data_IF_082938277736
#
_entry.id   IF_082938277736
#
_cell.length_a   1.000
_cell.length_b   1.000
_cell.length_c   1.000
_cell.angle_alpha   90.00
_cell.angle_beta   90.00
_cell.angle_gamma   90.00
#
_symmetry.space_group_name_H-M   'P 1'
#
loop_
_entity.id
_entity.type
_entity.pdbx_description
1 polymer ?
#
# COMPACT_ATOMS: atom_id res chain seq x y z
N UNK A 1 11.57 2.63 34.21
CA UNK A 1 11.50 2.18 32.63
C UNK A 1 10.97 1.17 32.19
N UNK A 2 10.52 1.46 31.26
CA UNK A 2 9.30 0.59 30.27
C UNK A 2 10.33 -0.70 30.10
N UNK A 3 10.09 -1.75 29.76
CA UNK A 3 10.98 -2.64 29.29
C UNK A 3 11.12 -2.59 27.54
N UNK A 4 12.06 -3.02 26.44
CA UNK A 4 12.87 -2.63 25.05
C UNK A 4 11.59 -3.81 24.56
N UNK A 5 10.71 -3.40 23.44
CA UNK A 5 10.54 -5.13 22.33
C UNK A 5 11.75 -5.80 22.09
N UNK A 6 11.40 -6.86 22.11
CA UNK A 6 12.15 -8.20 22.32
C UNK A 6 11.87 -8.47 20.82
N UNK A 7 12.60 -8.29 20.12
CA UNK A 7 12.25 -9.41 19.07
C UNK A 7 12.41 -10.81 19.20
N UNK A 8 11.36 -11.52 18.03
CA UNK A 8 11.83 -12.91 18.10
C UNK A 8 12.39 -13.59 17.02
N UNK A 9 13.76 -14.10 17.40
CA UNK A 9 14.85 -14.37 15.95
C UNK A 9 14.21 -15.98 15.95
N UNK A 10 13.53 -16.21 16.59
CA UNK A 10 13.44 -17.67 16.09
C UNK A 10 12.14 -17.78 14.64
N UNK A 11 11.83 -16.54 14.45
CA UNK A 11 10.69 -16.26 13.08
C UNK A 11 12.01 -15.83 11.76
N UNK A 12 13.29 -16.15 11.92
CA UNK A 12 14.36 -15.68 10.97
C UNK A 12 14.64 -17.17 10.18
N UNK A 13 14.95 -17.26 8.84
CA UNK A 13 15.50 -18.11 8.11
C UNK A 13 16.67 -17.88 8.26
N UNK A 14 17.99 -19.50 8.83
CA UNK A 14 19.27 -18.98 8.82
C UNK A 14 19.78 -18.51 7.32
N UNK A 15 18.94 -18.56 6.35
CA UNK A 15 19.65 -17.39 4.87
C UNK A 15 19.47 -16.24 5.16
N UNK A 16 18.16 -15.27 6.03
CA UNK A 16 18.33 -14.48 6.62
C UNK A 16 19.10 -14.05 7.48
N UNK A 17 19.56 -14.75 8.30
CA UNK A 17 20.55 -14.13 9.75
C UNK A 17 21.63 -14.06 9.06
N UNK A 18 22.01 -15.22 7.92
CA UNK A 18 23.29 -14.68 7.26
C UNK A 18 23.48 -13.36 6.46
N UNK A 19 22.55 -12.71 5.89
CA UNK A 19 22.41 -12.00 5.51
C UNK A 19 22.69 -10.94 6.10
N UNK A 20 21.70 -10.72 7.21
CA UNK A 20 21.24 -9.40 8.26
C UNK A 20 22.74 -9.48 8.75
N UNK A 21 23.55 -10.47 9.15
CA UNK A 21 24.79 -10.51 9.79
C UNK A 21 25.91 -9.99 9.24
N UNK A 22 25.46 -10.01 7.49
CA UNK A 22 26.98 -9.46 6.58
C UNK A 22 26.17 -7.78 6.59
N UNK A 23 25.07 -7.79 6.72
CA UNK A 23 24.44 -6.20 6.14
C UNK A 23 25.01 -5.51 7.61
N UNK A 24 24.48 -6.14 8.77
CA UNK A 24 24.65 -5.32 9.95
C UNK A 24 26.53 -4.97 10.45
N UNK A 25 27.49 -6.38 9.89
CA UNK A 25 28.59 -6.02 9.83
C UNK A 25 29.25 -4.65 8.78
N UNK A 26 28.85 -4.58 7.80
CA UNK A 26 29.10 -2.87 7.20
C UNK A 26 28.50 -2.30 7.85
N UNK A 27 27.25 -2.39 8.32
CA UNK A 27 26.65 -1.15 8.80
C UNK A 27 27.41 -0.69 10.52
N UNK A 28 28.28 -1.75 10.96
CA UNK A 28 28.67 -1.16 12.09
C UNK A 28 29.93 -0.84 12.20
N UNK A 29 31.02 -0.81 10.67
CA UNK A 29 32.15 -0.59 10.27
C UNK A 29 31.93 1.05 9.71
N UNK A 30 30.32 1.36 9.87
CA UNK A 30 30.83 2.68 9.02
C UNK A 30 30.85 3.85 10.18
N UNK A 31 31.55 5.42 10.30
CA UNK A 31 31.00 6.38 10.82
C UNK A 31 29.88 6.46 10.86
N UNK A 32 28.78 6.88 11.96
CA UNK A 32 28.05 7.11 11.95
C UNK A 32 27.15 8.58 11.85
N UNK A 33 26.94 8.95 10.97
CA UNK A 33 26.76 10.79 10.95
C UNK A 33 25.57 10.97 11.45
N UNK A 34 25.19 12.37 11.83
CA UNK A 34 23.85 13.41 12.28
C UNK A 34 22.74 12.84 11.54
N UNK A 35 21.69 12.70 12.06
CA UNK A 35 20.55 12.03 11.70
C UNK A 35 19.83 12.45 10.47
N UNK A 36 20.38 14.22 10.19
CA UNK A 36 20.20 14.83 8.54
C UNK A 36 21.11 14.28 7.52
N UNK A 37 22.51 14.05 8.20
CA UNK A 37 23.29 13.01 6.70
C UNK A 37 23.01 11.53 6.91
N UNK A 38 22.66 11.01 7.58
CA UNK A 38 22.18 9.90 7.73
C UNK A 38 20.99 9.20 6.62
N UNK A 39 20.09 10.79 6.43
CA UNK A 39 19.11 10.78 5.71
C UNK A 39 19.38 11.92 3.96
N UNK A 40 20.40 12.02 3.93
CA UNK A 40 20.88 12.47 2.90
C UNK A 40 20.81 14.07 2.96
N UNK A 41 20.25 14.77 3.84
CA UNK A 41 19.86 16.26 4.12
C UNK A 41 21.08 16.92 5.33
N UNK A 42 20.79 18.22 4.67
CA UNK A 42 21.59 19.22 5.37
C UNK A 42 20.22 19.58 6.50
N UNK A 43 19.29 20.18 6.72
CA UNK A 43 17.95 20.39 7.05
C UNK A 43 16.75 19.74 6.63
N UNK A 44 15.69 19.75 7.75
CA UNK A 44 14.85 18.77 8.03
C UNK A 44 13.78 18.98 6.52
N UNK A 45 13.66 19.73 5.54
CA UNK A 45 13.10 20.42 4.25
C UNK A 45 13.45 19.13 3.23
N UNK A 46 14.83 19.12 3.44
CA UNK A 46 15.37 18.55 1.98
C UNK A 46 15.87 17.28 2.34
N UNK A 47 14.91 16.08 3.55
CA UNK A 47 14.88 15.01 3.72
C UNK A 47 13.38 14.36 2.16
N UNK A 48 14.11 13.56 1.60
CA UNK A 48 13.80 12.95 0.52
C UNK A 48 13.80 11.49 0.58
N UNK A 49 13.20 10.78 0.22
CA UNK A 49 13.98 9.38 0.57
C UNK A 49 14.46 9.09 -0.54
N UNK A 50 14.72 9.74 -2.21
CA UNK A 50 16.03 9.78 -2.44
C UNK A 50 17.09 9.39 -2.25
N UNK A 51 17.44 10.42 -1.32
CA UNK A 51 18.95 10.95 -0.89
C UNK A 51 19.12 10.07 0.53
N UNK A 52 18.02 9.40 0.89
CA UNK A 52 18.60 8.07 1.95
C UNK A 52 19.73 7.14 1.47
N UNK A 53 20.52 6.98 2.22
CA UNK A 53 22.09 6.07 1.86
C UNK A 53 21.56 4.72 1.09
N UNK A 54 21.93 4.68 0.37
CA UNK A 54 21.61 3.45 -0.30
C UNK A 54 21.86 2.27 1.36
N UNK A 55 22.77 2.01 1.60
CA UNK A 55 22.99 0.98 2.90
C UNK A 55 21.68 0.69 3.94
N UNK A 56 20.74 1.83 4.04
CA UNK A 56 19.67 1.91 4.60
C UNK A 56 18.62 1.80 3.68
N UNK A 57 18.63 2.14 2.57
CA UNK A 57 17.37 1.34 1.54
C UNK A 57 17.61 0.41 1.04
N UNK A 58 19.07 -0.71 1.45
CA UNK A 58 18.55 -1.89 1.00
C UNK A 58 18.14 -2.20 2.21
N UNK A 59 18.35 -2.07 3.68
CA UNK A 59 17.50 -2.68 4.63
C UNK A 59 15.76 -2.42 4.52
N UNK A 60 15.70 -1.19 4.47
CA UNK A 60 14.30 -0.93 4.09
C UNK A 60 13.45 -1.39 2.69
N UNK A 61 14.37 -2.23 1.54
CA UNK A 61 14.16 -2.49 0.74
C UNK A 61 13.79 -4.28 1.33
N UNK A 62 14.75 -4.55 1.89
CA UNK A 62 14.38 -6.34 2.77
C UNK A 62 13.35 -6.02 3.45
N UNK A 63 13.37 -5.07 4.36
CA UNK A 63 11.92 -5.24 5.33
C UNK A 63 10.81 -5.13 4.87
N UNK A 64 10.72 -3.82 3.64
CA UNK A 64 9.55 -3.80 2.73
C UNK A 64 9.05 -4.63 1.40
N UNK A 65 10.60 -5.59 1.27
CA UNK A 65 9.78 -6.93 0.58
C UNK A 65 9.53 -7.95 1.69
N UNK A 66 9.97 -8.50 3.19
CA UNK A 66 9.36 -8.83 3.86
C UNK A 66 7.87 -8.59 4.27
N UNK A 67 7.40 -7.42 4.13
CA UNK A 67 6.08 -6.68 3.90
C UNK A 67 5.86 -7.73 2.19
N UNK A 68 5.27 -8.31 2.12
CA UNK A 68 5.11 -8.91 0.61
C UNK A 68 4.28 -7.44 -0.33
N UNK A 69 5.01 -6.67 -0.74
CA UNK A 69 4.67 -5.60 -1.85
C UNK A 69 4.57 -6.57 -3.57
N UNK A 70 5.17 -7.36 -3.21
CA UNK A 70 5.81 -8.14 -4.67
C UNK A 70 4.52 -8.70 -5.66
N UNK A 71 3.42 -8.92 -4.98
CA UNK A 71 2.42 -9.50 -5.62
C UNK A 71 0.59 -9.13 -5.32
N UNK A 72 1.08 -7.88 -5.36
CA UNK A 72 -0.26 -6.78 -5.36
C UNK A 72 -0.23 -6.06 -7.23
N UNK A 73 -1.11 -6.53 -7.78
CA UNK A 73 -1.47 -6.97 -9.04
C UNK A 73 -2.30 -5.64 -9.14
N UNK A 74 -1.71 -4.99 -10.10
CA UNK A 74 -2.43 -3.92 -11.19
C UNK A 74 -3.97 -3.79 -11.17
N UNK A 75 -4.98 -3.53 -10.47
CA UNK A 75 -6.39 -3.34 -10.63
C UNK A 75 -6.86 -2.51 -11.38
N UNK A 76 -7.47 -2.43 -12.19
CA UNK A 76 -8.12 -3.78 -12.95
C UNK A 76 -7.74 -4.47 -13.66
N UNK A 77 -6.39 -4.15 -14.69
CA UNK A 77 -5.67 -4.69 -15.61
C UNK A 77 -4.99 -6.13 -15.69
N UNK A 78 -4.73 -6.16 -14.54
CA UNK A 78 -4.35 -7.88 -13.86
C UNK A 78 -5.84 -8.76 -13.86
N UNK A 79 -6.51 -8.54 -13.75
CA UNK A 79 -7.74 -9.15 -13.24
C UNK A 79 -8.98 -9.00 -14.41
N UNK A 80 -8.94 -8.20 -15.31
CA UNK A 80 -9.79 -8.40 -16.59
C UNK A 80 -9.01 -9.35 -17.95
N UNK A 81 -9.19 -10.26 -18.44
CA UNK A 81 -9.16 -11.16 -19.11
C UNK A 81 -8.93 -10.28 -21.04
N UNK A 82 -8.13 -10.88 -21.64
CA UNK A 82 -8.22 -9.09 -22.82
C UNK A 82 -8.70 -10.31 -23.83
N UNK A 83 -10.44 -9.37 -24.06
CA UNK A 83 -11.58 -9.95 -24.85
C UNK A 83 -12.79 -10.09 -24.03
N UNK A 84 -13.10 -9.89 -22.86
CA UNK A 84 -14.37 -9.54 -22.15
C UNK A 84 -14.88 -8.43 -22.46
N UNK A 85 -16.11 -8.52 -22.94
CA UNK A 85 -17.15 -7.33 -22.52
C UNK A 85 -17.09 -6.56 -21.71
N UNK A 86 -16.15 -5.28 -21.64
CA UNK A 86 -16.18 -4.02 -20.88
C UNK A 86 -16.53 -3.08 -20.98
N UNK A 87 -17.63 -2.56 -19.41
CA UNK A 87 -18.23 -0.75 -19.72
C UNK A 87 -16.89 0.10 -19.11
N UNK A 88 -16.49 0.71 -20.30
CA UNK A 88 -15.26 1.92 -19.83
C UNK A 88 -16.44 2.76 -19.54
N UNK A 89 -15.50 3.04 -17.89
CA UNK A 89 -16.06 4.82 -17.63
C UNK A 89 -14.83 5.85 -17.07
N UNK A 90 -15.23 6.82 -17.27
CA UNK A 90 -13.70 7.56 -16.59
C UNK A 90 -14.31 8.15 -15.49
N UNK A 91 -12.96 8.30 -14.60
CA UNK A 91 -13.32 7.83 -13.07
C UNK A 91 -12.10 9.67 -12.63
N UNK A 92 -12.65 10.71 -11.92
CA UNK A 92 -11.80 11.17 -11.63
C UNK A 92 -10.78 10.58 -10.78
N UNK A 93 -9.65 11.58 -10.48
CA UNK A 93 -8.65 11.43 -9.61
C UNK A 93 -9.68 11.75 -7.91
N UNK A 94 -9.43 11.35 -7.10
CA UNK A 94 -9.62 12.19 -5.65
C UNK A 94 -10.21 10.84 -4.62
N UNK A 95 -10.37 11.16 -3.66
CA UNK A 95 -11.09 10.77 -2.15
C UNK A 95 -12.28 10.00 -2.73
N UNK A 96 -12.74 8.21 -2.70
CA UNK A 96 -13.41 7.59 -2.81
C UNK A 96 -14.38 7.49 -1.64
N UNK A 97 -15.84 6.93 -1.92
CA UNK A 97 -16.51 7.06 -0.91
C UNK A 97 -17.70 6.21 -1.85
N UNK A 98 -17.64 4.51 -1.55
CA UNK A 98 -18.78 3.51 -1.85
C UNK A 98 -20.09 4.05 -0.66
N UNK A 99 -21.02 3.82 -1.52
CA UNK A 99 -22.48 4.33 -0.72
C UNK A 99 -23.87 3.35 -1.40
N UNK A 100 -24.66 3.15 -0.41
CA UNK A 100 -25.67 2.80 -0.89
C UNK A 100 -27.29 3.84 -0.48
N UNK A 101 -27.91 4.08 -1.11
CA UNK A 101 -29.09 4.53 -1.07
C UNK A 101 -30.42 4.00 -1.89
N UNK A 102 -31.70 4.28 -1.72
CA UNK A 102 -32.86 4.04 -2.40
C UNK A 102 -32.69 3.66 -3.64
N UNK A 103 -31.71 4.27 -4.78
CA UNK A 103 -30.98 4.00 -5.93
C UNK A 103 -30.15 3.14 -6.07
N UNK A 104 -29.91 2.07 -5.25
CA UNK A 104 -28.69 1.30 -5.25
C UNK A 104 -27.42 1.60 -5.14
N UNK A 105 -26.48 1.38 -5.11
CA UNK A 105 -25.11 1.48 -4.74
C UNK A 105 -24.90 2.38 -5.42
N UNK A 106 -23.64 3.61 -5.21
CA UNK A 106 -22.90 4.23 -5.42
C UNK A 106 -21.81 4.68 -5.54
N UNK A 107 -20.54 5.20 -6.02
CA UNK A 107 -19.15 5.29 -5.75
C UNK A 107 -19.00 6.84 -5.99
N UNK A 108 -19.11 7.76 -4.86
CA UNK A 108 -18.61 9.05 -5.08
C UNK A 108 -16.93 9.35 -5.13
N UNK A 109 -16.43 10.07 -5.90
CA UNK A 109 -14.94 10.17 -6.00
C UNK A 109 -14.55 11.53 -6.32
N UNK A 110 -13.98 12.51 -5.42
CA UNK A 110 -13.66 13.79 -5.43
C UNK A 110 -14.73 14.37 -4.24
N UNK A 111 -14.98 13.85 -3.55
CA UNK A 111 -15.14 14.65 -1.47
C UNK A 111 -16.13 15.08 -2.31
N UNK A 112 -17.05 15.93 -1.04
CA UNK A 112 -18.47 16.99 -1.52
C UNK A 112 -18.59 17.00 -3.22
N UNK A 113 -18.10 17.67 -3.55
CA UNK A 113 -18.69 18.28 -5.00
C UNK A 113 -17.97 17.11 -6.38
N UNK A 114 -17.83 16.03 -5.84
CA UNK A 114 -17.41 14.54 -6.35
C UNK A 114 -18.58 13.92 -7.26
N UNK A 115 -17.66 13.17 -8.26
CA UNK A 115 -18.78 13.13 -9.49
C UNK A 115 -19.68 11.46 -8.50
N UNK A 116 -21.12 11.60 -9.06
CA UNK A 116 -21.31 10.38 -8.70
C UNK A 116 -21.75 9.43 -9.22
N UNK A 117 -21.23 8.08 -9.38
CA UNK A 117 -21.44 7.02 -10.40
C UNK A 117 -22.12 5.66 -9.54
N UNK A 118 -23.52 5.61 -10.37
CA UNK A 118 -24.22 4.42 -10.05
C UNK A 118 -23.86 3.09 -10.88
N UNK A 119 -24.20 1.98 -9.81
CA UNK A 119 -23.69 0.77 -9.58
C UNK A 119 -24.82 0.08 -9.16
N UNK A 120 -25.08 -1.13 -10.35
CA UNK A 120 -25.93 -2.35 -10.14
C UNK A 120 -25.87 -2.92 -9.14
N UNK A 121 -24.41 -3.58 -8.38
CA UNK A 121 -24.42 -3.99 -7.13
C UNK A 121 -23.19 -3.68 -6.61
N UNK A 122 -23.05 -4.05 -5.08
CA UNK A 122 -22.16 -3.97 -4.35
C UNK A 122 -20.45 -3.78 -5.00
N UNK A 123 -20.48 -5.40 -5.57
CA UNK A 123 -19.19 -5.40 -5.74
C UNK A 123 -18.96 -4.72 -7.45
N UNK A 124 -19.60 -4.27 -8.25
CA UNK A 124 -19.32 -3.41 -9.23
C UNK A 124 -18.88 -1.78 -8.47
N UNK A 125 -19.26 -1.51 -7.61
CA UNK A 125 -19.27 -0.33 -6.46
C UNK A 125 -17.80 -0.69 -5.92
N UNK A 126 -17.21 -2.09 -5.33
CA UNK A 126 -16.24 -1.86 -4.96
C UNK A 126 -15.00 -2.31 -5.91
N UNK A 127 -15.17 -2.46 -6.88
CA UNK A 127 -14.73 -3.04 -8.04
C UNK A 127 -14.25 -1.54 -8.79
N UNK A 128 -15.08 -0.69 -8.99
CA UNK A 128 -14.51 0.85 -9.11
C UNK A 128 -13.93 1.92 -8.20
N UNK A 129 -14.04 1.45 -6.76
CA UNK A 129 -13.26 1.66 -5.63
C UNK A 129 -11.75 1.04 -5.60
N UNK A 130 -11.79 -0.19 -5.89
CA UNK A 130 -10.62 -0.66 -6.11
C UNK A 130 -9.36 0.32 -7.21
N UNK A 131 -10.08 0.24 -8.22
CA UNK A 131 -9.83 0.79 -9.35
C UNK A 131 -8.93 2.75 -9.32
N UNK A 132 -9.67 3.25 -8.85
CA UNK A 132 -9.82 4.65 -8.48
C UNK A 132 -8.59 4.97 -7.45
N UNK A 133 -8.37 3.56 -6.35
CA UNK A 133 -7.31 3.39 -5.47
C UNK A 133 -6.28 3.43 -6.00
N UNK A 134 -6.18 2.25 -7.35
CA UNK A 134 -4.82 2.38 -8.11
C UNK A 134 -4.33 3.07 -8.82
N UNK A 135 -5.11 4.37 -8.94
CA UNK A 135 -4.75 5.41 -9.78
C UNK A 135 -5.73 5.39 -11.09
N UNK A 136 -6.57 4.47 -11.19
CA UNK A 136 -6.87 4.27 -12.75
C UNK A 136 -7.76 5.61 -13.24
N UNK A 137 -7.69 6.01 -14.33
CA UNK A 137 -8.40 7.14 -14.58
C UNK A 137 -9.55 6.65 -15.71
N UNK A 138 -9.49 6.14 -16.22
CA UNK A 138 -10.32 4.66 -17.46
C UNK A 138 -10.53 3.22 -16.21
N UNK A 139 -11.37 3.06 -16.07
CA UNK A 139 -12.15 1.76 -15.06
C UNK A 139 -12.72 1.23 -16.74
N UNK A 140 -12.05 -0.32 -16.82
CA UNK A 140 -12.53 -0.91 -17.58
C UNK A 140 -13.62 -2.28 -16.77
N UNK A 141 -15.17 -2.20 -16.95
CA UNK A 141 -15.68 -2.54 -15.84
C UNK A 141 -16.16 -4.05 -16.86
N UNK A 142 -15.90 -5.15 -16.59
CA UNK A 142 -16.42 -6.59 -16.66
C UNK A 142 -18.21 -6.39 -16.92
N UNK A 143 -18.53 -6.69 -18.02
CA UNK A 143 -20.11 -6.78 -18.07
C UNK A 143 -20.77 -8.18 -17.49
N UNK A 144 -20.24 -9.25 -17.04
CA UNK A 144 -19.92 -10.57 -16.33
C UNK A 144 -19.65 -10.31 -14.85
N UNK A 145 -20.66 -11.07 -13.82
CA UNK A 145 -21.10 -9.78 -12.81
C UNK A 145 -20.23 -10.93 -11.84
N UNK A 146 -19.94 -12.87 -12.82
CA UNK A 146 -19.06 -13.74 -12.25
C UNK A 146 -17.41 -13.19 -11.59
N UNK A 147 -16.98 -12.55 -12.93
CA UNK A 147 -15.68 -11.61 -13.24
C UNK A 147 -15.56 -10.96 -12.14
N UNK A 148 -16.00 -9.67 -12.24
CA UNK A 148 -16.58 -8.69 -11.32
C UNK A 148 -16.20 -9.31 -9.59
N UNK A 149 -17.07 -10.25 -9.36
CA UNK A 149 -17.10 -10.77 -7.90
C UNK A 149 -15.62 -11.18 -7.50
N UNK A 150 -15.37 -12.27 -8.21
CA UNK A 150 -13.73 -12.74 -8.27
C UNK A 150 -13.17 -11.84 -8.00
N UNK A 151 -12.65 -10.92 -9.16
CA UNK A 151 -11.77 -9.84 -9.12
C UNK A 151 -11.88 -9.00 -7.49
N UNK A 152 -13.18 -8.38 -7.28
CA UNK A 152 -13.30 -7.64 -6.24
C UNK A 152 -12.64 -8.66 -5.03
N UNK A 153 -12.97 -10.11 -4.97
CA UNK A 153 -12.75 -10.79 -3.44
C UNK A 153 -11.07 -11.57 -3.40
N UNK A 154 -10.55 -11.39 -4.72
CA UNK A 154 -9.18 -11.91 -4.84
C UNK A 154 -8.24 -10.70 -4.40
N UNK A 155 -8.64 -9.61 -5.21
CA UNK A 155 -8.06 -8.31 -4.82
C UNK A 155 -8.41 -7.56 -3.25
N UNK A 156 -9.54 -8.16 -2.89
CA UNK A 156 -10.05 -7.42 -1.62
C UNK A 156 -8.74 -8.18 -0.59
N UNK A 157 -9.21 -9.79 -0.61
CA UNK A 157 -8.42 -10.59 0.29
C UNK A 157 -6.97 -9.92 0.81
N UNK A 158 -6.40 -9.74 -0.85
CA UNK A 158 -5.07 -9.45 -0.81
C UNK A 158 -4.79 -8.04 -0.05
N UNK A 159 -5.74 -7.03 -0.54
CA UNK A 159 -5.55 -5.30 0.55
C UNK A 159 -6.09 -5.60 1.79
N UNK A 160 -6.39 -6.53 2.54
CA UNK A 160 -6.60 -6.65 3.74
C UNK A 160 -5.35 -7.51 4.53
N UNK A 161 -5.71 -8.61 3.62
CA UNK A 161 -4.09 -8.86 4.48
C UNK A 161 -3.02 -8.35 4.77
N UNK A 162 -2.52 -7.20 3.56
CA UNK A 162 -1.51 -6.32 3.43
C UNK A 162 -2.13 -5.05 4.34
N UNK A 163 -2.90 -4.62 5.00
CA UNK A 163 -3.64 -3.38 5.86
C UNK A 163 -3.74 -4.23 6.96
N UNK A 164 -4.00 -5.65 7.16
CA UNK A 164 -3.55 -6.47 8.53
C UNK A 164 -1.92 -6.29 9.04
N UNK A 165 -1.01 -6.80 7.98
CA UNK A 165 0.47 -6.71 8.21
C UNK A 165 0.84 -5.20 8.31
N UNK A 166 0.49 -4.64 7.56
CA UNK A 166 1.42 -2.77 7.88
C UNK A 166 0.74 -2.44 9.57
N UNK A 167 -0.68 -2.43 9.71
CA UNK A 167 -1.18 -2.30 11.19
C UNK A 167 -0.68 -3.33 11.93
N UNK A 168 -0.70 -4.13 11.71
CA UNK A 168 0.33 -5.40 12.66
C UNK A 168 2.04 -4.74 13.16
N UNK A 169 2.98 -4.38 12.11
CA UNK A 169 4.18 -3.87 12.33
C UNK A 169 3.79 -2.83 12.80
N UNK A 170 3.25 -2.02 12.43
CA UNK A 170 2.94 -0.07 13.00
C UNK A 170 2.50 -0.35 14.29
N UNK A 171 1.90 -1.14 15.03
CA UNK A 171 1.28 -1.27 16.04
C UNK A 171 2.38 -1.42 17.20
N UNK A 172 2.99 -2.81 16.47
CA UNK A 172 4.32 -3.53 17.10
C UNK A 172 5.51 -2.52 17.49
N UNK A 173 5.51 -1.56 16.21
CA UNK A 173 6.86 -0.68 15.96
C UNK A 173 6.62 0.65 16.81
N UNK A 174 5.33 0.84 16.77
CA UNK A 174 5.64 2.78 17.11
C UNK A 174 4.18 2.35 17.85
N UNK A 175 4.16 3.13 19.11
CA UNK A 175 3.49 3.23 20.55
C UNK A 175 2.65 4.93 20.13
N UNK A 176 3.21 6.01 19.64
CA UNK A 176 2.04 6.64 18.90
C UNK A 176 1.46 6.90 18.23
N UNK A 177 0.14 7.00 18.38
CA UNK A 177 -1.16 6.71 17.67
C UNK A 177 -0.97 7.81 16.71
N UNK A 178 -0.44 8.77 16.71
CA UNK A 178 -0.42 9.95 15.58
C UNK A 178 0.86 9.87 14.82
N UNK A 179 2.08 9.04 15.68
CA UNK A 179 3.11 8.72 14.02
C UNK A 179 2.76 7.29 13.38
N UNK A 180 2.22 6.92 13.79
CA UNK A 180 1.67 5.68 13.66
C UNK A 180 0.68 5.76 12.26
N UNK A 181 -0.61 6.36 12.59
CA UNK A 181 -1.17 7.20 11.48
C UNK A 181 -1.10 7.79 10.08
N UNK A 182 0.33 8.30 10.24
CA UNK A 182 1.27 9.46 9.66
C UNK A 182 1.67 7.69 8.85
N UNK A 183 2.74 7.33 9.19
CA UNK A 183 3.32 5.99 8.71
C UNK A 183 2.29 5.21 8.00
N UNK A 184 1.04 4.67 8.08
CA UNK A 184 0.36 4.17 7.44
C UNK A 184 -0.19 4.68 6.38
N UNK A 185 -0.18 6.12 6.52
CA UNK A 185 -0.51 6.75 5.33
C UNK A 185 0.34 7.10 4.68
N UNK A 186 1.88 7.18 4.81
CA UNK A 186 2.80 7.13 3.98
C UNK A 186 3.19 5.69 3.12
N UNK A 187 3.01 4.96 3.95
CA UNK A 187 3.08 3.33 3.44
C UNK A 187 2.14 3.12 1.84
N UNK A 188 0.80 3.83 2.19
CA UNK A 188 -0.83 3.34 1.39
C UNK A 188 0.04 4.88 0.52
N UNK A 189 0.48 5.69 0.24
CA UNK A 189 0.67 6.71 -0.44
C UNK A 189 1.95 6.05 -1.54
N UNK A 190 2.72 5.48 -1.08
CA UNK A 190 3.98 4.65 -1.85
C UNK A 190 3.34 3.25 -2.59
N UNK A 191 2.28 2.86 -1.67
CA UNK A 191 1.69 1.34 -2.38
C UNK A 191 1.02 1.68 -3.88
N UNK A 192 0.24 3.12 -3.83
CA UNK A 192 -0.92 3.61 -4.86
C UNK A 192 0.53 4.36 -5.94
N UNK A 193 1.52 4.87 -5.40
CA UNK A 193 2.42 5.50 -6.40
C UNK A 193 3.05 4.92 -7.18
N UNK A 194 3.59 3.75 -6.60
CA UNK A 194 4.56 2.25 -7.46
C UNK A 194 3.62 1.77 -8.20
N UNK A 195 2.34 1.95 -8.50
CA UNK A 195 1.66 0.87 -9.53
C UNK A 195 0.86 2.05 -10.43
#
# INVERSE_FOLDING_TARGET
MKPLPIIDFDVFSKSQIKKLEKSFDKLSQRPIGSVFEELGATVPEEVALEKVKSDRRELDEIVMGEIETGELKKFPEDFIEAGEECREIEVPSGKVVVGSDLRGFFVKVGGASGARIECGSLEEAKFIEFAVLNGSRRVRIPKDERTVKEAVARYGSAYDRFKKVVAEQTRRNIQNSKLRRKVEAAVWAQVVTKQ
#
